data_IF_358473479171
#
_entry.id   IF_358473479171
#
_cell.length_a   1.000
_cell.length_b   1.000
_cell.length_c   1.000
_cell.angle_alpha   90.00
_cell.angle_beta   90.00
_cell.angle_gamma   90.00
#
_symmetry.space_group_name_H-M   'P 1'
#
loop_
_entity.id
_entity.type
_entity.pdbx_description
1 polymer ?
#
# COMPACT_ATOMS: atom_id res chain seq x y z
N UNK A 1 -8.65 -1.78 -6.60
CA UNK A 1 -7.84 -2.55 -6.04
C UNK A 1 -8.15 -4.01 -7.30
N UNK A 2 -6.99 -4.75 -7.38
CA UNK A 2 -7.74 -6.41 -8.29
C UNK A 2 -8.69 -7.05 -6.88
N UNK A 3 -9.37 -8.34 -7.50
CA UNK A 3 -10.28 -9.31 -7.08
C UNK A 3 -9.33 -9.57 -5.76
N UNK A 4 -7.78 -10.35 -6.12
CA UNK A 4 -7.36 -11.00 -4.83
C UNK A 4 -7.46 -10.03 -3.61
N UNK A 5 -6.68 -9.32 -3.77
CA UNK A 5 -6.83 -7.62 -3.15
C UNK A 5 -8.28 -7.67 -2.05
N UNK A 6 -9.61 -7.36 -2.98
CA UNK A 6 -11.05 -7.48 -2.24
C UNK A 6 -10.52 -8.85 -1.50
N UNK A 7 -10.67 -10.10 -1.92
CA UNK A 7 -11.01 -11.15 -1.29
C UNK A 7 -9.93 -11.61 -0.40
N UNK A 8 -9.13 -11.04 -0.14
CA UNK A 8 -8.39 -11.06 1.18
C UNK A 8 -8.66 -9.98 2.54
N UNK A 9 -9.39 -9.23 2.33
CA UNK A 9 -10.27 -8.26 3.25
C UNK A 9 -10.96 -8.92 4.04
N UNK A 10 -11.17 -9.21 5.18
CA UNK A 10 -12.20 -9.85 5.53
C UNK A 10 -13.57 -9.40 5.46
N UNK A 11 -14.76 -10.11 5.55
CA UNK A 11 -16.32 -9.85 4.89
C UNK A 11 -16.47 -8.55 5.93
N UNK A 12 -16.56 -8.56 7.15
CA UNK A 12 -17.23 -7.37 8.35
C UNK A 12 -16.21 -5.82 7.75
N UNK A 13 -15.29 -5.50 6.98
CA UNK A 13 -14.71 -4.97 6.45
C UNK A 13 -14.51 -4.80 5.20
N UNK A 14 -15.68 -5.20 4.35
CA UNK A 14 -16.16 -5.50 2.78
C UNK A 14 -17.24 -4.59 2.74
N UNK A 15 -17.82 -3.63 2.36
CA UNK A 15 -16.69 -2.85 1.47
C UNK A 15 -16.10 -2.07 2.48
N UNK A 16 -14.80 -1.35 1.80
CA UNK A 16 -14.36 -0.37 2.80
C UNK A 16 -15.23 1.12 2.83
N UNK A 17 -15.31 1.17 4.22
CA UNK A 17 -16.51 2.17 4.93
C UNK A 17 -15.98 3.96 4.16
N UNK A 18 -16.77 4.55 4.17
CA UNK A 18 -17.29 6.23 3.65
C UNK A 18 -15.87 6.13 2.25
N UNK A 19 -15.99 5.20 1.20
CA UNK A 19 -15.33 4.98 0.44
C UNK A 19 -16.13 4.53 -0.85
N UNK A 20 -15.67 5.11 -2.13
CA UNK A 20 -16.09 3.94 -3.55
C UNK A 20 -15.09 3.25 -3.85
N UNK A 21 -15.74 1.69 -3.81
CA UNK A 21 -14.56 0.37 -3.53
C UNK A 21 -15.19 0.03 -5.11
N UNK A 22 -13.69 0.22 -6.40
CA UNK A 22 -13.39 0.03 -7.58
C UNK A 22 -12.76 -1.32 -7.78
N UNK A 23 -13.38 -2.66 -8.11
CA UNK A 23 -12.55 -3.75 -8.17
C UNK A 23 -12.47 -3.95 -9.30
N UNK A 24 -11.47 -4.63 -9.37
CA UNK A 24 -11.35 -4.75 -11.06
C UNK A 24 -11.06 -6.88 -11.01
N UNK A 25 -12.09 -6.83 -12.01
CA UNK A 25 -12.40 -8.63 -12.18
C UNK A 25 -12.54 -9.11 -13.69
N UNK A 26 -12.21 -9.60 -14.26
CA UNK A 26 -12.86 -9.90 -15.75
C UNK A 26 -13.55 -10.68 -15.93
N UNK A 27 -13.91 -11.38 -14.47
CA UNK A 27 -15.59 -11.83 -14.48
C UNK A 27 -16.50 -11.00 -14.30
N UNK A 28 -17.06 -11.08 -15.41
CA UNK A 28 -18.08 -10.15 -15.21
C UNK A 28 -19.52 -10.41 -14.50
N UNK A 29 -19.58 -11.98 -13.56
CA UNK A 29 -20.48 -12.24 -12.54
C UNK A 29 -19.87 -12.53 -11.54
N UNK A 30 -19.82 -10.86 -10.79
CA UNK A 30 -19.51 -11.06 -9.61
C UNK A 30 -20.48 -10.53 -8.21
N UNK A 31 -20.75 -11.58 -8.16
CA UNK A 31 -22.09 -11.17 -6.61
C UNK A 31 -21.51 -10.22 -5.89
N UNK A 32 -20.56 -9.20 -6.19
CA UNK A 32 -20.36 -7.99 -5.33
C UNK A 32 -20.82 -6.89 -5.72
N UNK A 33 -21.65 -6.76 -6.66
CA UNK A 33 -22.34 -5.62 -7.37
C UNK A 33 -23.78 -5.30 -6.79
N UNK A 34 -24.14 -5.74 -5.68
CA UNK A 34 -25.11 -5.93 -4.83
C UNK A 34 -25.07 -4.54 -3.43
N UNK A 35 -23.69 -4.73 -3.14
CA UNK A 35 -23.51 -3.70 -2.02
C UNK A 35 -22.65 -1.96 -2.46
N UNK A 36 -23.47 -1.23 -2.15
CA UNK A 36 -23.44 0.60 -1.99
C UNK A 36 -22.08 0.34 -1.91
N UNK A 37 -21.88 1.39 -2.94
CA UNK A 37 -20.30 1.42 -3.01
C UNK A 37 -19.20 1.03 -3.70
N UNK A 38 -19.96 -0.08 -4.65
CA UNK A 38 -18.69 -1.00 -4.80
C UNK A 38 -19.39 -1.31 -6.04
N UNK A 39 -17.83 -1.18 -7.18
CA UNK A 39 -18.05 -0.78 -8.53
C UNK A 39 -16.91 -2.20 -9.24
N UNK A 40 -17.63 -3.05 -10.06
CA UNK A 40 -16.79 -3.67 -10.80
C UNK A 40 -16.42 -3.18 -12.23
N UNK A 41 -14.89 -3.27 -12.33
CA UNK A 41 -14.77 -3.22 -13.69
C UNK A 41 -13.54 -4.51 -14.28
N UNK A 42 -13.98 -4.35 -15.84
CA UNK A 42 -12.88 -5.22 -16.22
C UNK A 42 -11.35 -4.72 -16.43
N UNK A 43 -11.11 -3.43 -16.00
CA UNK A 43 -9.93 -3.22 -16.89
C UNK A 43 -9.49 -1.90 -15.98
N UNK A 44 -8.18 -1.44 -16.08
CA UNK A 44 -7.91 -0.26 -15.40
C UNK A 44 -8.55 1.37 -16.32
N UNK A 45 -8.42 1.21 -17.08
CA UNK A 45 -8.71 2.07 -18.30
C UNK A 45 -10.48 2.26 -18.17
N UNK A 46 -11.38 1.25 -18.38
CA UNK A 46 -12.62 1.27 -17.99
C UNK A 46 -13.00 2.00 -16.41
N UNK A 47 -12.19 1.49 -15.41
CA UNK A 47 -12.08 1.92 -14.46
C UNK A 47 -11.92 3.79 -14.47
N UNK A 48 -10.91 3.83 -15.18
CA UNK A 48 -10.36 5.90 -14.92
C UNK A 48 -11.52 6.43 -15.47
N UNK A 49 -12.24 5.86 -17.32
CA UNK A 49 -13.05 6.62 -18.07
C UNK A 49 -14.34 6.81 -16.67
N UNK A 50 -14.69 5.52 -16.27
CA UNK A 50 -15.63 5.49 -15.10
C UNK A 50 -15.96 6.78 -13.79
N UNK A 51 -14.51 6.77 -13.75
CA UNK A 51 -14.42 8.05 -12.51
C UNK A 51 -14.06 9.15 -13.05
N UNK A 52 -13.81 9.16 -14.70
CA UNK A 52 -14.00 10.25 -15.18
C UNK A 52 -15.12 11.23 -16.03
N UNK A 53 -16.17 10.02 -15.54
CA UNK A 53 -17.55 10.09 -16.18
C UNK A 53 -18.57 10.72 -15.05
N UNK A 54 -19.68 11.46 -15.15
CA UNK A 54 -20.69 12.00 -14.09
C UNK A 54 -21.31 10.72 -13.77
N UNK A 55 -21.58 10.62 -12.34
CA UNK A 55 -21.22 11.82 -10.98
C UNK A 55 -19.76 11.92 -10.65
N UNK A 56 -19.06 10.89 -10.99
CA UNK A 56 -17.84 10.42 -10.30
C UNK A 56 -16.88 11.80 -10.00
N UNK A 57 -16.77 12.06 -11.24
CA UNK A 57 -16.08 13.19 -11.37
C UNK A 57 -16.07 14.41 -10.74
N UNK A 58 -17.29 14.90 -10.42
CA UNK A 58 -17.70 16.04 -9.41
C UNK A 58 -17.23 15.42 -7.88
N UNK A 59 -17.74 14.19 -7.40
CA UNK A 59 -17.27 13.77 -6.05
C UNK A 59 -16.38 12.89 -5.69
N UNK A 60 -15.33 12.89 -6.53
CA UNK A 60 -13.73 12.26 -6.43
C UNK A 60 -13.17 13.00 -6.28
N UNK A 61 -12.35 13.64 -5.64
CA UNK A 61 -10.95 14.25 -5.72
C UNK A 61 -9.94 13.46 -5.84
N UNK A 62 -9.74 12.25 -5.46
CA UNK A 62 -9.09 11.48 -5.18
C UNK A 62 -9.01 10.11 -5.30
N UNK A 63 -8.38 9.67 -6.18
CA UNK A 63 -8.45 7.86 -6.03
C UNK A 63 -6.92 7.20 -5.60
N UNK A 64 -7.43 5.52 -5.07
CA UNK A 64 -5.97 5.27 -4.64
C UNK A 64 -5.57 3.88 -5.22
N UNK A 65 -4.90 3.56 -5.24
CA UNK A 65 -4.29 1.94 -5.88
C UNK A 65 -3.83 1.18 -4.65
N UNK A 66 -5.05 0.40 -4.23
CA UNK A 66 -4.39 -0.55 -2.87
C UNK A 66 -4.12 -1.64 -3.24
N UNK A 67 -3.49 -1.71 -4.18
CA UNK A 67 -3.00 -2.97 -4.74
C UNK A 67 -3.95 -3.67 -6.28
N UNK A 68 -3.53 -5.32 -6.09
CA UNK A 68 -2.57 -6.13 -6.11
C UNK A 68 -1.26 -5.46 -6.45
N UNK A 69 0.31 -6.01 -6.67
CA UNK A 69 1.19 -5.67 -7.29
C UNK A 69 1.15 -5.77 -8.55
N UNK A 70 0.22 -6.89 -9.64
CA UNK A 70 -0.10 -6.26 -11.13
C UNK A 70 -0.43 -4.75 -11.28
N UNK A 71 -1.50 -4.82 -10.64
CA UNK A 71 -2.15 -3.55 -10.78
C UNK A 71 -1.70 -2.41 -10.58
N UNK A 72 -1.07 -2.31 -9.59
CA UNK A 72 0.30 -1.64 -9.35
C UNK A 72 1.20 -1.28 -9.95
N UNK A 73 1.51 -2.11 -10.40
CA UNK A 73 2.94 -1.97 -11.81
C UNK A 73 2.19 -1.46 -13.07
N UNK A 74 0.75 -1.89 -13.25
CA UNK A 74 0.49 -1.04 -14.38
C UNK A 74 -0.12 0.52 -14.06
N UNK A 75 -0.24 0.50 -12.90
CA UNK A 75 -0.63 2.09 -12.72
C UNK A 75 0.67 2.63 -12.65
N UNK A 76 1.75 2.14 -12.25
CA UNK A 76 2.86 3.28 -12.68
C UNK A 76 3.14 3.19 -13.82
N UNK A 77 3.22 2.22 -14.90
CA UNK A 77 3.05 2.02 -16.31
C UNK A 77 2.54 2.82 -17.12
N UNK A 78 1.44 3.45 -16.47
CA UNK A 78 0.53 4.17 -17.51
C UNK A 78 0.71 5.62 -18.13
N UNK A 79 0.37 5.55 -19.38
CA UNK A 79 0.11 7.36 -19.94
C UNK A 79 -0.79 7.94 -19.32
N UNK A 80 0.19 9.27 -18.37
CA UNK A 80 -0.48 9.93 -17.66
C UNK A 80 -0.11 9.65 -15.64
N UNK A 81 0.61 8.67 -15.49
CA UNK A 81 1.41 8.34 -14.44
C UNK A 81 2.48 9.37 -14.65
N UNK A 82 2.28 10.41 -14.42
CA UNK A 82 3.23 11.80 -14.28
C UNK A 82 4.05 12.01 -13.34
N UNK A 83 5.34 10.84 -12.89
CA UNK A 83 5.54 10.53 -11.99
C UNK A 83 5.07 10.16 -10.43
N UNK A 84 5.69 9.75 -9.36
CA UNK A 84 5.37 9.95 -8.28
C UNK A 84 5.46 11.58 -7.91
N UNK A 85 4.53 11.99 -8.26
CA UNK A 85 4.56 13.71 -8.12
C UNK A 85 5.03 14.12 -6.74
N UNK A 86 5.85 14.68 -6.20
CA UNK A 86 6.13 15.30 -4.72
C UNK A 86 5.17 16.12 -4.29
N UNK A 87 4.13 16.34 -5.36
CA UNK A 87 2.86 17.59 -4.91
C UNK A 87 1.41 16.92 -5.69
N UNK A 88 1.47 15.64 -5.79
CA UNK A 88 -0.17 15.03 -5.57
C UNK A 88 0.56 13.96 -4.46
N UNK A 89 -0.23 14.04 -3.16
CA UNK A 89 0.22 13.16 -2.32
C UNK A 89 -0.73 11.65 -2.65
N UNK A 90 0.01 11.12 -3.50
CA UNK A 90 -0.30 9.76 -3.54
C UNK A 90 0.55 8.92 -2.41
N UNK A 91 -0.68 9.08 -1.46
CA UNK A 91 -0.55 8.17 -0.18
C UNK A 91 -0.43 7.04 -0.28
N UNK A 92 1.22 6.74 -1.46
CA UNK A 92 1.14 5.07 -0.73
C UNK A 92 1.32 4.42 0.44
N UNK A 93 -0.17 4.26 1.16
CA UNK A 93 -0.62 3.80 2.55
C UNK A 93 0.09 2.27 2.46
N UNK A 94 1.39 2.17 3.41
CA UNK A 94 1.99 0.85 3.22
C UNK A 94 0.62 0.23 4.30
N UNK A 95 -0.39 -0.23 4.13
CA UNK A 95 -0.66 -1.16 5.00
C UNK A 95 -0.30 -2.75 4.83
N UNK A 96 0.26 -2.80 6.24
CA UNK A 96 0.86 -4.57 7.12
C UNK A 96 -0.13 -4.93 7.54
N UNK A 97 -1.08 -6.08 7.09
CA UNK A 97 -1.85 -6.84 7.83
C UNK A 97 -1.05 -8.26 8.34
N UNK A 98 -1.24 -8.57 9.85
CA UNK A 98 -0.78 -9.61 10.23
C UNK A 98 -1.40 -10.87 10.66
N UNK A 99 -0.89 -12.16 10.15
CA UNK A 99 -2.27 -13.06 11.12
C UNK A 99 -1.64 -13.33 12.19
N UNK A 100 -0.36 -13.59 12.50
CA UNK A 100 0.27 -13.97 14.00
C UNK A 100 1.35 -13.24 14.37
N UNK A 101 1.39 -12.15 14.83
CA UNK A 101 1.79 -11.33 15.50
C UNK A 101 2.85 -11.25 16.79
N UNK A 102 3.56 -12.06 16.57
CA UNK A 102 4.21 -11.86 18.46
C UNK A 102 5.36 -11.49 18.83
N UNK A 103 5.76 -11.59 20.13
CA UNK A 103 7.30 -10.82 20.89
C UNK A 103 7.64 -12.18 21.60
N UNK A 104 8.66 -11.95 21.08
CA UNK A 104 10.29 -13.28 22.37
C UNK A 104 9.80 -12.21 23.24
N UNK A 105 9.94 -12.98 24.66
CA UNK A 105 9.70 -12.68 26.18
C UNK A 105 10.91 -12.49 26.44
N UNK A 106 12.00 -12.82 25.61
CA UNK A 106 13.33 -11.99 25.79
C UNK A 106 13.43 -10.56 25.17
N UNK A 107 12.94 -10.29 24.16
CA UNK A 107 12.74 -8.68 23.75
C UNK A 107 11.72 -7.76 24.18
N UNK A 108 10.85 -8.15 25.16
CA UNK A 108 9.71 -7.67 26.13
C UNK A 108 10.60 -6.59 26.80
N UNK A 109 11.83 -6.65 27.46
CA UNK A 109 11.96 -5.25 28.29
C UNK A 109 12.40 -3.95 27.56
N UNK A 110 14.05 -5.18 26.70
CA UNK A 110 14.27 -4.15 25.59
C UNK A 110 13.15 -3.23 25.00
N UNK A 111 12.26 -3.86 24.09
CA UNK A 111 11.00 -3.06 23.77
C UNK A 111 10.33 -2.18 24.27
N UNK A 112 10.14 -2.38 25.94
CA UNK A 112 9.44 -1.17 26.85
C UNK A 112 10.21 0.08 26.73
N UNK A 113 11.39 -0.19 27.06
CA UNK A 113 12.41 0.98 26.61
C UNK A 113 12.62 1.98 25.38
N UNK A 114 11.94 0.59 24.50
CA UNK A 114 12.63 1.44 22.64
C UNK A 114 10.89 2.41 23.09
N UNK A 115 9.69 2.00 23.90
CA UNK A 115 8.64 2.72 23.66
C UNK A 115 8.52 3.85 24.41
N UNK A 116 9.73 3.82 25.58
CA UNK A 116 9.71 5.54 26.25
C UNK A 116 10.69 6.60 25.25
N UNK A 117 11.20 6.19 24.16
CA UNK A 117 11.70 7.46 23.47
C UNK A 117 10.80 7.85 22.23
N UNK A 118 10.50 9.04 21.86
CA UNK A 118 9.97 9.69 21.15
C UNK A 118 10.62 9.09 19.64
N UNK A 119 9.35 8.96 18.98
CA UNK A 119 10.14 8.39 17.08
C UNK A 119 10.24 10.28 16.78
N UNK A 120 11.46 9.74 15.91
CA UNK A 120 11.85 10.75 15.09
C UNK A 120 11.42 11.16 13.78
N UNK A 121 11.54 12.54 13.22
CA UNK A 121 10.93 12.31 11.59
C UNK A 121 11.53 11.33 10.93
N UNK A 122 10.67 10.76 10.21
CA UNK A 122 10.54 9.90 8.71
C UNK A 122 11.75 10.02 7.97
N UNK A 123 13.07 9.26 7.50
CA UNK A 123 13.86 9.53 6.69
C UNK A 123 13.05 10.10 5.23
N UNK A 124 13.87 10.20 4.57
CA UNK A 124 13.89 10.39 3.26
C UNK A 124 14.38 9.54 2.11
N UNK A 125 13.35 8.68 1.29
CA UNK A 125 14.00 7.71 0.74
C UNK A 125 13.79 8.89 -1.29
N UNK A 126 14.97 8.96 -1.46
CA UNK A 126 15.25 10.03 -2.66
C UNK A 126 15.31 8.51 -4.10
N UNK A 127 14.83 8.09 -5.00
CA UNK A 127 15.38 7.27 -5.94
C UNK A 127 15.56 8.02 -7.50
N UNK A 128 16.68 7.91 -7.48
CA UNK A 128 16.91 8.33 -9.27
C UNK A 128 15.68 8.15 -10.28
N UNK A 129 15.55 8.96 -11.13
CA UNK A 129 14.09 9.20 -11.82
C UNK A 129 14.60 8.40 -13.46
N UNK A 130 16.06 8.31 -13.81
CA UNK A 130 16.56 7.66 -14.89
C UNK A 130 16.05 6.79 -15.18
N UNK A 131 15.97 5.60 -14.72
CA UNK A 131 15.60 4.19 -14.62
C UNK A 131 13.76 4.62 -14.59
N UNK A 132 13.66 3.98 -15.53
CA UNK A 132 11.78 3.77 -15.97
C UNK A 132 11.60 1.95 -15.56
N UNK A 133 12.36 0.77 -15.96
CA UNK A 133 11.98 -0.43 -15.80
C UNK A 133 12.43 -0.93 -14.15
N UNK A 134 11.70 -1.21 -13.43
CA UNK A 134 11.86 -1.92 -11.87
C UNK A 134 13.13 -2.99 -11.81
N UNK A 135 12.89 -3.70 -12.86
CA UNK A 135 14.08 -4.71 -12.28
C UNK A 135 15.44 -4.43 -13.25
N UNK A 136 15.69 -2.91 -12.96
CA UNK A 136 16.64 -2.47 -13.70
C UNK A 136 17.44 -1.54 -12.35
N UNK A 137 16.80 -1.22 -11.49
CA UNK A 137 17.08 -0.59 -10.15
C UNK A 137 18.15 -1.42 -9.20
N UNK A 138 19.21 -0.86 -8.77
CA UNK A 138 20.14 -1.61 -8.02
C UNK A 138 20.21 -0.29 -6.31
N UNK A 139 21.14 -1.31 -5.50
CA UNK A 139 21.31 -0.23 -4.29
C UNK A 139 21.67 0.96 -4.51
N UNK A 140 22.42 1.69 -5.52
CA UNK A 140 23.00 2.71 -5.63
C UNK A 140 21.70 4.10 -5.86
N UNK A 141 20.74 2.92 -6.94
CA UNK A 141 19.84 4.26 -7.68
C UNK A 141 19.20 4.90 -6.50
N UNK A 142 19.33 4.41 -4.94
CA UNK A 142 18.34 4.68 -3.53
C UNK A 142 19.34 5.57 -2.99
N UNK A 143 18.92 6.99 -2.33
CA UNK A 143 19.49 7.59 -1.46
C UNK A 143 18.84 7.71 0.05
N UNK A 144 18.70 7.33 1.19
CA UNK A 144 18.38 7.52 2.03
C UNK A 144 18.45 9.06 2.93
N UNK A 145 18.05 9.82 2.89
CA UNK A 145 18.51 11.29 3.28
C UNK A 145 17.41 11.22 4.69
N UNK A 146 18.10 12.34 5.69
CA UNK A 146 17.70 12.30 6.91
C UNK A 146 17.15 11.45 8.09
N UNK A 147 18.18 10.26 7.73
CA UNK A 147 18.02 9.41 8.68
C UNK A 147 18.95 9.22 9.75
N UNK A 148 17.92 9.37 10.90
CA UNK A 148 18.53 9.95 12.74
C UNK A 148 18.03 9.06 13.27
N UNK A 149 18.76 7.83 13.00
CA UNK A 149 17.84 6.59 14.02
C UNK A 149 18.86 6.84 15.57
N UNK A 150 17.50 6.29 16.60
CA UNK A 150 17.98 5.98 18.07
C UNK A 150 19.19 5.52 18.42
N UNK A 151 19.95 5.66 19.15
CA UNK A 151 20.98 4.83 19.42
C UNK A 151 20.70 2.90 19.51
N UNK A 152 21.02 2.04 18.89
CA UNK A 152 20.81 0.78 19.45
C UNK A 152 20.34 0.47 20.43
N UNK A 153 20.03 -0.80 20.73
CA UNK A 153 19.67 -1.02 21.74
C UNK A 153 19.47 -2.82 21.86
N UNK A 154 20.45 -3.73 22.26
CA UNK A 154 20.68 -4.48 22.23
C UNK A 154 19.66 -5.63 23.00
N UNK A 155 19.56 -6.80 21.54
CA UNK A 155 18.06 -7.78 21.98
C UNK A 155 18.92 -8.85 21.82
N UNK A 156 19.05 -9.86 22.25
CA UNK A 156 19.36 -11.21 22.53
C UNK A 156 18.48 -12.13 21.56
N UNK A 157 18.88 -12.89 20.33
CA UNK A 157 18.81 -13.98 19.76
C UNK A 157 17.72 -14.61 20.29
N UNK A 158 16.41 -14.82 20.33
CA UNK A 158 15.93 -15.80 20.87
C UNK A 158 16.11 -16.94 19.89
N UNK A 159 16.26 -17.83 20.42
CA UNK A 159 16.53 -19.24 19.68
C UNK A 159 15.00 -20.18 20.02
N UNK A 160 14.37 -20.16 18.79
CA UNK A 160 13.04 -21.31 18.83
C UNK A 160 13.99 -23.38 19.70
N UNK A 161 13.84 -23.16 20.68
CA UNK A 161 13.67 -24.45 21.00
C UNK A 161 13.32 -25.63 20.07
N UNK A 162 14.60 -26.25 19.54
CA UNK A 162 13.70 -27.32 18.42
C UNK A 162 13.18 -28.58 19.23
N UNK A 163 12.06 -28.91 18.79
CA UNK A 163 10.96 -29.80 19.10
C UNK A 163 11.63 -31.22 19.18
#
# INVERSE_FOLDING_TARGET
MDRKTWESIPTEYRPLPGRLNVVLTRSGSFDIATAENVISCSSMSSALELLAASPYCLSIEKFCVIGGGQVLRKALNAPGCDAILPNISFLVILSMLFGDAHVYKTHVRPLQKQFQKLPRPFPTLKISSEKKDIDSFVATDFKLMDYDPRRKIEMKMAVFPEH
#
